data_IF_155256577497
#
_entry.id   IF_155256577497
#
_cell.length_a   1.000
_cell.length_b   1.000
_cell.length_c   1.000
_cell.angle_alpha   90.00
_cell.angle_beta   90.00
_cell.angle_gamma   90.00
#
_symmetry.space_group_name_H-M   'P 1'
#
loop_
_entity.id
_entity.type
_entity.pdbx_description
1 polymer ?
#
# COMPACT_ATOMS: atom_id res chain seq x y z
N UNK A 1 -44.46 1.85 53.46
CA UNK A 1 -44.13 2.39 51.88
C UNK A 1 -42.51 1.23 51.50
N UNK A 2 -43.18 0.48 50.37
CA UNK A 2 -42.39 -0.68 50.56
C UNK A 2 -40.76 -0.08 49.72
N UNK A 3 -39.66 -0.88 50.59
CA UNK A 3 -38.55 -1.10 49.80
C UNK A 3 -38.46 -1.79 48.40
N UNK A 4 -37.74 -0.70 47.30
CA UNK A 4 -37.52 -1.33 46.10
C UNK A 4 -36.04 -2.00 46.13
N UNK A 5 -35.65 -3.04 46.09
CA UNK A 5 -34.14 -3.43 45.82
C UNK A 5 -33.75 -3.36 44.64
N UNK A 6 -33.13 -2.95 44.33
CA UNK A 6 -32.41 -2.91 42.71
C UNK A 6 -30.85 -4.08 42.74
N UNK A 7 -31.69 -5.00 41.54
CA UNK A 7 -30.77 -6.05 41.67
C UNK A 7 -29.77 -5.76 40.87
N UNK A 8 -28.43 -5.48 40.99
CA UNK A 8 -27.46 -5.25 39.90
C UNK A 8 -27.36 -6.88 39.37
N UNK A 9 -27.42 -6.95 38.10
CA UNK A 9 -27.15 -7.81 37.11
C UNK A 9 -25.55 -8.22 36.29
N UNK A 10 -25.13 -8.97 37.23
CA UNK A 10 -23.50 -9.03 36.92
C UNK A 10 -23.42 -9.93 35.66
N UNK A 11 -23.54 -8.94 34.65
CA UNK A 11 -23.02 -10.22 33.01
C UNK A 11 -21.99 -10.93 33.02
N UNK A 12 -21.70 -11.79 33.22
CA UNK A 12 -20.62 -12.68 33.20
C UNK A 12 -19.50 -12.85 31.53
N UNK A 13 -18.82 -11.64 31.41
CA UNK A 13 -18.17 -11.76 29.94
C UNK A 13 -17.05 -12.59 30.23
N UNK A 14 -16.86 -13.68 29.81
CA UNK A 14 -15.89 -14.56 29.80
C UNK A 14 -15.39 -15.54 28.72
N UNK A 15 -16.46 -15.53 27.46
CA UNK A 15 -16.45 -16.41 26.80
C UNK A 15 -16.64 -15.87 25.41
N UNK A 16 -17.03 -14.75 25.17
CA UNK A 16 -17.14 -13.76 23.85
C UNK A 16 -16.04 -13.88 22.72
N UNK A 17 -14.69 -13.17 23.76
CA UNK A 17 -13.99 -12.99 22.63
C UNK A 17 -13.41 -13.45 21.64
N UNK A 18 -13.40 -15.32 21.37
CA UNK A 18 -13.45 -16.03 20.88
C UNK A 18 -13.82 -16.13 19.10
N UNK A 19 -15.09 -15.96 19.65
CA UNK A 19 -16.41 -15.69 18.69
C UNK A 19 -16.65 -14.61 17.84
N UNK A 20 -16.07 -13.22 18.77
CA UNK A 20 -16.34 -12.18 18.32
C UNK A 20 -15.24 -11.63 17.71
N UNK A 21 -13.73 -12.38 18.08
CA UNK A 21 -12.59 -12.42 17.00
C UNK A 21 -12.93 -13.00 15.45
N UNK A 22 -13.32 -14.20 15.52
CA UNK A 22 -13.67 -14.97 14.09
C UNK A 22 -14.80 -14.55 13.34
N UNK A 23 -15.67 -13.77 13.56
CA UNK A 23 -16.70 -13.07 13.64
C UNK A 23 -16.14 -11.75 12.58
N UNK A 24 -15.36 -11.08 13.55
CA UNK A 24 -14.73 -9.93 13.31
C UNK A 24 -13.67 -10.31 12.05
N UNK A 25 -12.31 -11.30 11.74
CA UNK A 25 -11.89 -11.64 10.57
C UNK A 25 -12.26 -11.99 9.87
N UNK A 26 -13.88 -13.00 9.64
CA UNK A 26 -14.93 -13.00 8.43
C UNK A 26 -16.01 -12.38 8.02
N UNK A 27 -15.92 -10.78 8.97
CA UNK A 27 -16.25 -9.60 7.90
C UNK A 27 -15.12 -8.63 7.55
N UNK A 28 -14.04 -9.01 7.79
CA UNK A 28 -12.84 -8.27 7.41
C UNK A 28 -12.34 -8.37 6.17
N UNK A 29 -12.32 -9.93 5.97
CA UNK A 29 -11.83 -10.58 4.68
C UNK A 29 -12.83 -10.40 3.21
N UNK A 30 -14.55 -9.95 4.03
CA UNK A 30 -15.18 -9.55 2.33
C UNK A 30 -14.95 -7.52 2.24
N UNK A 31 -14.35 -7.74 3.05
CA UNK A 31 -14.34 -5.76 2.96
C UNK A 31 -12.95 -5.78 2.14
N UNK A 32 -12.13 -6.26 2.52
CA UNK A 32 -10.85 -6.37 1.88
C UNK A 32 -10.90 -6.35 0.06
N UNK A 33 -11.82 -7.87 -0.20
CA UNK A 33 -12.39 -8.30 -0.86
C UNK A 33 -12.95 -7.85 -1.99
N UNK A 34 -14.00 -6.85 -1.44
CA UNK A 34 -14.67 -5.76 -1.99
C UNK A 34 -14.05 -4.47 -2.43
N UNK A 35 -13.39 -3.93 -1.26
CA UNK A 35 -12.51 -2.57 -2.02
C UNK A 35 -11.45 -3.12 -2.70
N UNK A 36 -10.51 -4.30 -2.94
CA UNK A 36 -10.00 -5.13 -3.95
C UNK A 36 -11.03 -4.94 -5.15
N UNK A 37 -11.72 -5.39 -5.49
CA UNK A 37 -12.84 -5.34 -6.87
C UNK A 37 -13.30 -4.01 -7.13
N UNK A 38 -13.62 -3.18 -6.35
CA UNK A 38 -13.57 -1.62 -6.57
C UNK A 38 -12.73 -1.10 -6.98
N UNK A 39 -11.50 -1.19 -6.70
CA UNK A 39 -10.30 -0.56 -7.35
C UNK A 39 -9.91 -1.34 -8.04
N UNK A 40 -10.10 -2.70 -8.63
CA UNK A 40 -9.83 -3.25 -9.76
C UNK A 40 -10.83 -2.62 -10.62
N UNK A 41 -11.95 -2.45 -10.42
CA UNK A 41 -13.20 -1.85 -11.76
C UNK A 41 -12.65 -0.33 -11.75
N UNK A 42 -11.93 0.04 -11.47
CA UNK A 42 -11.14 0.98 -12.47
C UNK A 42 -11.80 1.20 -13.67
N UNK A 43 -12.50 2.02 -14.02
CA UNK A 43 -12.66 2.45 -15.47
C UNK A 43 -12.21 2.79 -16.68
N UNK A 44 -11.64 2.01 -17.25
CA UNK A 44 -11.43 2.26 -18.20
C UNK A 44 -11.31 3.52 -18.95
N UNK A 45 -10.83 4.76 -18.92
CA UNK A 45 -10.90 6.12 -19.30
C UNK A 45 -10.98 5.53 -20.96
N UNK A 46 -12.18 5.66 -21.68
CA UNK A 46 -11.96 5.72 -23.38
C UNK A 46 -11.64 6.96 -23.56
N UNK A 47 -10.73 7.81 -23.14
CA UNK A 47 -10.18 8.72 -23.57
C UNK A 47 -8.27 8.71 -23.38
N UNK A 48 -7.87 8.28 -24.48
CA UNK A 48 -6.48 8.02 -24.42
C UNK A 48 -5.62 9.74 -24.34
N UNK A 49 -6.09 10.41 -23.29
CA UNK A 49 -5.39 11.86 -23.14
C UNK A 49 -3.73 11.73 -23.02
N UNK A 50 -3.70 12.17 -24.45
CA UNK A 50 -1.98 12.26 -25.16
C UNK A 50 -1.59 13.39 -23.94
N UNK A 51 -0.15 13.74 -23.64
CA UNK A 51 0.28 14.49 -22.77
C UNK A 51 0.22 15.98 -23.50
N UNK A 52 0.05 15.64 -24.80
CA UNK A 52 -0.16 17.00 -25.91
C UNK A 52 -1.51 17.53 -25.00
N UNK A 53 -2.26 17.52 -24.49
CA UNK A 53 -3.51 17.92 -24.27
C UNK A 53 -2.94 18.51 -22.69
N UNK A 54 -1.87 17.72 -21.70
CA UNK A 54 -1.88 18.57 -20.72
C UNK A 54 -0.51 19.75 -21.22
N UNK A 55 0.10 19.36 -22.31
CA UNK A 55 1.02 20.80 -22.18
C UNK A 55 -0.04 22.04 -23.15
N UNK A 56 -0.87 21.89 -23.09
CA UNK A 56 -2.08 22.46 -23.72
C UNK A 56 -2.58 23.37 -22.02
N UNK A 57 -2.17 22.73 -20.95
CA UNK A 57 -3.34 23.25 -19.86
C UNK A 57 -2.52 24.13 -18.88
N UNK A 58 -0.96 24.45 -19.78
CA UNK A 58 -0.17 25.31 -18.66
C UNK A 58 0.72 24.79 -17.74
N UNK A 59 0.79 23.32 -17.73
CA UNK A 59 1.08 22.66 -16.53
C UNK A 59 2.84 23.14 -17.06
N UNK A 60 3.84 23.65 -16.44
CA UNK A 60 5.26 24.20 -16.79
C UNK A 60 6.02 23.16 -16.91
N UNK A 61 6.39 22.27 -17.62
CA UNK A 61 8.03 21.16 -17.77
C UNK A 61 8.82 21.57 -16.79
N UNK A 62 8.93 22.87 -16.10
CA UNK A 62 10.31 23.23 -14.71
C UNK A 62 9.56 22.32 -13.56
N UNK A 63 8.16 22.13 -13.38
CA UNK A 63 7.53 21.81 -11.93
C UNK A 63 7.56 19.82 -12.50
N UNK A 64 7.61 19.58 -13.49
CA UNK A 64 7.24 17.66 -13.64
C UNK A 64 9.27 17.86 -13.49
N UNK A 65 10.18 18.05 -13.97
CA UNK A 65 11.46 18.02 -13.59
C UNK A 65 11.66 17.95 -11.95
N UNK A 66 10.92 19.19 -11.05
CA UNK A 66 10.86 18.99 -9.88
C UNK A 66 10.62 18.02 -8.89
N UNK A 67 9.41 17.55 -9.54
CA UNK A 67 8.27 16.53 -9.02
C UNK A 67 9.06 15.05 -9.69
N UNK A 68 10.07 14.93 -10.54
CA UNK A 68 10.68 13.48 -10.55
C UNK A 68 11.55 13.83 -9.75
N UNK A 69 12.50 14.20 -9.43
CA UNK A 69 13.66 14.77 -8.58
C UNK A 69 12.75 14.12 -7.14
N UNK A 70 12.14 14.42 -7.08
CA UNK A 70 11.09 14.26 -5.39
C UNK A 70 11.12 12.87 -5.03
N UNK A 71 10.38 11.99 -6.48
CA UNK A 71 9.90 11.08 -6.67
C UNK A 71 11.42 10.02 -6.51
N UNK A 72 12.04 10.56 -7.16
CA UNK A 72 13.38 9.57 -7.43
C UNK A 72 14.27 9.50 -5.90
N UNK A 73 14.01 10.68 -5.34
CA UNK A 73 14.66 10.79 -3.94
C UNK A 73 13.34 9.92 -2.75
N UNK A 74 12.14 10.00 -2.68
CA UNK A 74 11.27 9.36 -1.93
C UNK A 74 11.80 7.61 -2.60
N UNK A 75 12.24 7.39 -3.75
CA UNK A 75 12.12 5.67 -3.89
C UNK A 75 13.31 5.40 -3.47
N UNK A 76 14.98 6.18 -3.93
CA UNK A 76 16.26 6.14 -2.89
C UNK A 76 15.65 5.88 -1.79
N UNK A 77 15.54 6.32 -0.68
CA UNK A 77 14.76 6.81 0.20
C UNK A 77 14.05 5.64 0.97
N UNK A 78 13.13 5.33 0.07
CA UNK A 78 12.57 3.70 0.86
C UNK A 78 13.04 2.38 0.42
N UNK A 79 13.99 2.82 -0.82
CA UNK A 79 14.98 1.67 -0.91
C UNK A 79 15.91 1.23 0.52
N UNK A 80 16.61 2.35 0.49
CA UNK A 80 17.33 2.61 1.88
C UNK A 80 16.85 1.75 3.10
N UNK A 81 15.63 2.77 3.19
CA UNK A 81 15.06 1.76 5.09
C UNK A 81 14.20 0.35 4.59
N UNK A 82 14.23 -0.14 3.31
CA UNK A 82 13.67 -1.02 3.28
C UNK A 82 15.03 -2.10 3.65
N UNK A 83 16.23 -1.84 3.23
CA UNK A 83 17.75 -2.61 3.52
C UNK A 83 17.69 -2.05 4.66
N UNK A 84 17.66 -1.22 5.78
CA UNK A 84 17.81 -1.22 7.01
C UNK A 84 16.78 -1.63 7.79
N UNK A 85 15.77 -2.14 7.65
CA UNK A 85 14.77 -2.85 8.10
C UNK A 85 15.21 -4.41 7.40
N UNK A 86 15.32 -5.01 6.99
CA UNK A 86 15.99 -6.40 6.11
C UNK A 86 17.17 -6.65 7.13
N UNK A 87 18.01 -5.57 7.84
CA UNK A 87 19.39 -6.27 8.48
C UNK A 87 18.59 -5.96 10.00
N UNK A 88 17.53 -5.41 10.55
CA UNK A 88 17.41 -5.50 11.47
C UNK A 88 16.34 -6.88 11.76
N UNK A 89 15.61 -6.70 10.62
CA UNK A 89 14.73 -8.09 10.71
C UNK A 89 15.46 -9.63 11.13
N UNK A 90 17.08 -9.42 9.95
CA UNK A 90 17.62 -10.63 10.35
C UNK A 90 18.53 -11.09 11.94
N UNK A 91 18.70 -9.59 12.33
CA UNK A 91 19.26 -9.52 13.60
C UNK A 91 18.40 -9.92 14.70
N UNK A 92 17.07 -9.75 14.16
CA UNK A 92 16.08 -10.19 15.47
C UNK A 92 15.69 -11.80 15.48
N UNK A 93 15.79 -12.42 13.85
CA UNK A 93 15.80 -14.11 13.43
C UNK A 93 17.09 -14.41 14.55
N UNK A 94 18.44 -13.88 14.47
CA UNK A 94 19.35 -14.36 14.93
C UNK A 94 19.40 -14.57 16.63
N UNK A 95 18.64 -13.38 16.97
CA UNK A 95 18.27 -13.06 18.97
C UNK A 95 16.92 -14.16 18.99
N UNK A 96 16.31 -14.73 17.91
CA UNK A 96 14.92 -15.54 18.55
C UNK A 96 13.86 -14.96 18.51
N UNK A 97 13.86 -14.00 18.22
CA UNK A 97 12.31 -12.88 18.24
C UNK A 97 11.50 -13.16 16.70
N UNK A 98 11.18 -14.20 16.75
CA UNK A 98 10.52 -14.60 15.45
C UNK A 98 9.08 -13.69 15.01
N UNK A 99 8.56 -14.48 16.08
CA UNK A 99 7.08 -13.32 15.66
C UNK A 99 7.40 -11.77 15.52
N UNK A 100 8.68 -11.03 16.28
CA UNK A 100 8.72 -9.66 15.55
C UNK A 100 9.54 -9.76 14.91
N UNK A 101 10.20 -10.44 14.17
CA UNK A 101 11.11 -10.57 12.93
C UNK A 101 9.86 -10.70 11.40
N UNK A 102 8.61 -11.13 11.57
CA UNK A 102 7.79 -11.58 10.62
C UNK A 102 7.12 -10.57 10.48
N UNK A 103 6.71 -9.50 11.41
CA UNK A 103 6.53 -7.88 11.43
C UNK A 103 7.30 -7.07 10.97
N UNK A 104 8.78 -6.78 10.98
CA UNK A 104 9.66 -6.52 10.47
C UNK A 104 9.78 -6.50 9.18
N UNK A 105 9.65 -8.06 8.33
CA UNK A 105 9.57 -8.29 7.14
C UNK A 105 8.71 -7.93 6.54
N UNK A 106 7.02 -7.78 7.11
CA UNK A 106 5.92 -7.45 6.51
C UNK A 106 6.41 -5.74 6.06
N UNK A 107 6.86 -5.20 7.27
CA UNK A 107 7.43 -3.81 7.13
C UNK A 107 8.20 -3.54 5.97
N UNK A 108 9.32 -4.07 5.79
CA UNK A 108 10.47 -4.28 4.48
C UNK A 108 9.28 -4.31 3.49
N UNK A 109 8.80 -5.30 3.05
CA UNK A 109 7.59 -5.22 2.27
C UNK A 109 6.73 -4.19 1.84
N UNK A 110 6.24 -3.56 2.76
CA UNK A 110 5.78 -2.79 2.83
C UNK A 110 6.36 -1.34 1.88
N UNK A 111 7.84 -1.28 2.42
CA UNK A 111 8.44 -0.09 1.93
C UNK A 111 8.58 -1.07 0.74
N UNK A 112 9.03 -2.21 0.28
CA UNK A 112 9.27 -2.29 -1.25
C UNK A 112 8.26 -2.29 -1.99
N UNK A 113 6.74 -1.82 -1.70
CA UNK A 113 6.01 -2.04 -2.54
C UNK A 113 5.55 -0.60 -2.92
N UNK A 114 5.59 0.58 -1.79
CA UNK A 114 6.20 1.44 -2.14
C UNK A 114 7.30 2.37 -3.04
N UNK A 115 8.68 1.48 -2.89
CA UNK A 115 9.78 2.09 -3.58
C UNK A 115 9.29 1.47 -4.97
N UNK A 116 8.57 0.73 -5.27
CA UNK A 116 7.74 -0.03 -6.67
C UNK A 116 7.05 1.02 -7.10
N UNK A 117 5.95 1.17 -6.10
CA UNK A 117 5.20 2.41 -6.88
C UNK A 117 5.46 4.16 -7.03
N UNK A 118 6.34 4.48 -6.84
CA UNK A 118 7.37 5.46 -6.90
C UNK A 118 8.19 5.36 -8.08
N UNK A 119 8.61 3.92 -8.30
CA UNK A 119 9.08 3.59 -9.92
C UNK A 119 8.31 3.51 -10.86
N UNK A 120 7.22 3.56 -10.85
CA UNK A 120 6.16 3.07 -11.76
C UNK A 120 5.36 5.03 -12.05
N UNK A 121 5.22 5.68 -11.14
CA UNK A 121 4.76 6.91 -10.30
C UNK A 121 6.10 7.11 -11.46
N UNK A 122 7.09 7.52 -11.48
CA UNK A 122 8.55 8.37 -12.21
C UNK A 122 8.47 7.84 -13.70
N UNK A 123 7.93 6.28 -13.90
CA UNK A 123 7.93 5.58 -15.06
C UNK A 123 6.53 6.68 -15.75
N UNK A 124 5.52 6.60 -15.57
CA UNK A 124 4.78 7.09 -16.01
C UNK A 124 5.15 8.84 -16.52
N UNK A 125 5.41 9.29 -15.46
CA UNK A 125 6.04 10.91 -15.84
C UNK A 125 6.71 10.97 -16.72
N UNK A 126 7.87 10.13 -17.12
CA UNK A 126 8.73 9.82 -18.23
C UNK A 126 8.00 9.82 -19.62
N UNK A 127 7.42 8.80 -19.67
CA UNK A 127 6.94 8.37 -20.72
C UNK A 127 5.34 9.01 -21.38
N UNK A 128 5.47 9.73 -20.57
CA UNK A 128 4.10 11.39 -20.61
C UNK A 128 2.84 10.58 -21.23
N UNK A 129 2.83 9.22 -20.59
CA UNK A 129 1.27 8.38 -20.64
C UNK A 129 0.44 8.46 -19.66
N UNK A 130 -0.83 9.23 -19.43
CA UNK A 130 -1.55 8.66 -18.18
C UNK A 130 -2.49 7.81 -18.53
N UNK A 131 -1.92 6.50 -18.43
CA UNK A 131 -2.81 5.28 -19.40
C UNK A 131 -1.92 3.94 -19.60
N UNK A 132 -0.56 4.09 -19.23
CA UNK A 132 0.51 2.86 -19.13
C UNK A 132 -0.22 1.87 -18.36
N UNK A 133 -0.20 0.50 -19.16
CA UNK A 133 -1.00 -0.67 -18.27
C UNK A 133 0.15 -0.93 -17.46
N UNK A 134 -0.36 -1.85 -15.96
CA UNK A 134 1.06 -2.11 -15.18
C UNK A 134 1.94 -3.22 -16.03
N UNK A 135 1.65 -4.02 -16.88
CA UNK A 135 1.22 -5.56 -18.02
C UNK A 135 2.59 -4.70 -18.58
N UNK A 136 2.69 -3.23 -19.13
CA UNK A 136 3.57 -2.83 -19.99
C UNK A 136 4.90 -2.21 -19.53
N UNK A 137 4.26 -2.13 -18.52
CA UNK A 137 5.59 -1.56 -17.51
C UNK A 137 6.44 -2.88 -16.96
N UNK A 138 6.19 -3.44 -17.04
CA UNK A 138 6.73 -4.80 -16.61
C UNK A 138 7.49 -5.05 -17.29
N UNK A 139 6.29 -5.67 -18.23
CA UNK A 139 7.47 -6.35 -19.43
C UNK A 139 8.20 -5.72 -20.11
N UNK A 140 8.17 -3.81 -20.24
CA UNK A 140 9.30 -3.39 -20.75
C UNK A 140 10.61 -3.20 -19.46
N UNK A 141 10.21 -3.20 -18.26
CA UNK A 141 11.14 -3.19 -17.62
C UNK A 141 12.01 -4.88 -17.23
N UNK A 142 11.54 -5.79 -17.59
CA UNK A 142 11.91 -7.43 -17.45
C UNK A 142 12.53 -7.62 -19.37
N UNK A 143 12.34 -6.42 -20.15
CA UNK A 143 12.57 -6.78 -21.44
C UNK A 143 14.10 -6.58 -21.39
N UNK A 144 14.28 -5.44 -20.89
CA UNK A 144 15.52 -4.81 -20.93
C UNK A 144 15.84 -3.63 -22.06
N UNK A 145 16.19 -2.18 -21.78
CA UNK A 145 16.04 -1.46 -22.22
C UNK A 145 17.24 -1.56 -23.67
N UNK A 146 16.26 -0.99 -24.20
CA UNK A 146 17.38 -0.35 -25.64
C UNK A 146 17.15 0.84 -25.96
#
# INVERSE_FOLDING_TARGET
MKKTKEKKTKVRFRRTKRIFLADAFHKQHRFIGNVFKSILKLKKSEHDMSYTDLAKSGIDETRISHIIKKFTFLLRLCLLLAVVIYFYALYLFIKGYILVGFIALSLMMLMLANAFKYHFWRYQLYRKKLGCTFHEWFVDLFKGGK
#
